data_IF_971351699705
#
_entry.id   IF_971351699705
#
_cell.length_a   1.000
_cell.length_b   1.000
_cell.length_c   1.000
_cell.angle_alpha   90.00
_cell.angle_beta   90.00
_cell.angle_gamma   90.00
#
_symmetry.space_group_name_H-M   'P 1'
#
loop_
_entity.id
_entity.type
_entity.pdbx_description
1 polymer ?
#
# COMPACT_ATOMS: atom_id res chain seq x y z
N UNK A 1 12.23 27.18 -1.57
CA UNK A 1 12.64 26.67 -0.71
C UNK A 1 12.29 25.26 -0.44
N UNK A 2 13.77 24.59 0.09
CA UNK A 2 13.61 22.97 -0.54
C UNK A 2 12.37 22.21 0.68
N UNK A 3 11.83 21.65 -0.29
CA UNK A 3 10.31 20.91 0.66
C UNK A 3 11.39 20.01 1.21
N UNK A 4 10.88 20.26 2.38
CA UNK A 4 11.17 18.97 3.20
C UNK A 4 11.01 17.85 3.35
N UNK A 5 12.51 16.66 3.45
CA UNK A 5 12.18 15.61 3.05
C UNK A 5 11.01 14.88 3.52
N UNK A 6 9.89 14.32 3.13
CA UNK A 6 8.87 13.53 3.97
C UNK A 6 9.17 12.05 4.33
N UNK A 7 9.22 11.90 5.95
CA UNK A 7 10.01 10.92 6.71
C UNK A 7 8.50 9.97 6.80
N UNK A 8 8.91 8.58 6.33
CA UNK A 8 7.93 7.23 6.45
C UNK A 8 7.25 7.26 7.53
N UNK A 9 6.09 7.26 7.99
CA UNK A 9 5.16 7.03 9.43
C UNK A 9 5.85 5.74 10.11
N UNK A 10 6.54 4.43 9.54
CA UNK A 10 7.41 3.82 10.22
C UNK A 10 8.80 4.40 10.54
N UNK A 11 9.01 4.54 11.26
CA UNK A 11 10.43 4.99 11.70
C UNK A 11 11.81 3.88 11.18
N UNK A 12 11.65 2.85 11.14
CA UNK A 12 12.48 1.74 10.60
C UNK A 12 12.24 1.24 9.16
N UNK A 13 11.79 2.07 8.53
CA UNK A 13 11.66 2.12 6.61
C UNK A 13 12.44 1.86 6.39
N UNK A 14 12.67 0.83 5.73
CA UNK A 14 14.07 0.33 4.57
C UNK A 14 14.62 1.44 4.01
N UNK A 15 15.36 2.10 3.42
CA UNK A 15 16.06 2.71 2.55
C UNK A 15 15.06 2.89 1.09
N UNK A 16 14.63 1.58 0.84
CA UNK A 16 13.80 1.41 -0.67
C UNK A 16 12.35 2.65 -0.31
N UNK A 17 11.88 2.19 0.48
CA UNK A 17 10.23 2.58 1.22
C UNK A 17 10.84 4.02 1.09
N UNK A 18 11.57 4.44 2.09
CA UNK A 18 12.17 6.00 1.97
C UNK A 18 12.11 6.67 0.83
N UNK A 19 12.50 6.40 0.00
CA UNK A 19 13.25 6.20 -1.51
C UNK A 19 12.08 6.77 -2.12
N UNK A 20 11.07 5.49 -2.48
CA UNK A 20 9.73 5.96 -3.03
C UNK A 20 8.87 6.45 -2.25
N UNK A 21 8.68 6.97 -0.90
CA UNK A 21 7.69 7.58 -0.45
C UNK A 21 8.22 9.41 -0.83
N UNK A 22 9.53 9.34 -0.82
CA UNK A 22 10.73 10.84 -1.16
C UNK A 22 10.17 11.10 -2.62
N UNK A 23 10.12 9.66 -3.95
CA UNK A 23 9.72 9.96 -4.91
C UNK A 23 8.25 10.53 -5.22
N UNK A 24 7.29 9.89 -4.93
CA UNK A 24 5.85 10.48 -4.92
C UNK A 24 5.62 11.34 -3.70
N UNK A 25 6.19 11.66 -3.43
CA UNK A 25 6.37 13.60 -2.54
C UNK A 25 7.15 13.93 -3.41
N UNK A 26 7.49 14.06 -4.67
CA UNK A 26 8.53 14.97 -5.46
C UNK A 26 7.85 14.99 -7.24
N UNK A 27 7.16 13.75 -7.29
CA UNK A 27 6.35 14.17 -8.39
C UNK A 27 4.47 14.57 -8.27
N UNK A 28 4.42 14.68 -6.98
CA UNK A 28 2.98 15.55 -6.54
C UNK A 28 2.85 16.90 -7.04
N UNK A 29 2.10 16.87 -8.11
CA UNK A 29 1.62 18.32 -8.89
C UNK A 29 2.34 18.19 -9.78
N UNK A 30 2.90 17.72 -10.47
CA UNK A 30 3.90 17.49 -11.40
C UNK A 30 3.45 16.36 -12.82
N UNK A 31 3.13 15.47 -12.29
CA UNK A 31 2.75 14.16 -12.78
C UNK A 31 2.43 12.78 -11.74
N UNK A 32 1.38 12.36 -12.87
CA UNK A 32 0.65 10.84 -12.45
C UNK A 32 1.11 10.19 -13.08
N UNK A 33 1.15 8.70 -12.30
CA UNK A 33 1.81 7.15 -12.32
C UNK A 33 0.68 6.96 -13.07
N UNK A 34 0.66 6.26 -13.95
CA UNK A 34 -0.43 4.86 -14.61
C UNK A 34 -0.63 3.98 -13.92
N UNK A 35 -2.02 3.06 -13.00
CA UNK A 35 -1.21 2.22 -12.73
C UNK A 35 -2.83 0.84 -13.16
N UNK A 36 -2.52 -0.37 -12.78
CA UNK A 36 -3.18 -1.19 -13.33
C UNK A 36 -3.31 -2.56 -11.87
N UNK A 37 -4.48 -2.76 -11.46
CA UNK A 37 -4.96 -4.06 -10.59
C UNK A 37 -5.06 -5.34 -11.53
N UNK A 38 -4.33 -6.46 -10.94
CA UNK A 38 -4.60 -7.98 -11.44
C UNK A 38 -5.33 -8.57 -10.20
N UNK A 39 -5.84 -9.47 -10.45
CA UNK A 39 -6.41 -9.96 -9.79
C UNK A 39 -5.00 -11.41 -9.17
N UNK A 40 -5.25 -12.04 -7.91
CA UNK A 40 -4.21 -12.78 -7.66
C UNK A 40 -4.08 -14.41 -8.44
N UNK A 41 -5.05 -14.68 -8.79
CA UNK A 41 -4.94 -15.83 -9.88
C UNK A 41 -4.51 -15.33 -11.35
N UNK A 42 -4.42 -14.12 -11.71
CA UNK A 42 -4.35 -14.01 -13.29
C UNK A 42 -2.74 -13.54 -13.38
N UNK A 43 -1.93 -13.04 -12.65
CA UNK A 43 -0.63 -12.71 -13.03
C UNK A 43 -0.45 -11.06 -13.01
N UNK A 44 -0.22 -11.05 -14.37
CA UNK A 44 0.00 -9.81 -14.96
C UNK A 44 -1.15 -9.59 -15.68
N UNK A 45 -2.37 -9.86 -16.16
CA UNK A 45 -3.02 -10.08 -17.66
C UNK A 45 -3.58 -8.83 -17.68
N UNK A 46 -4.17 -7.70 -16.49
CA UNK A 46 -4.35 -6.81 -16.74
C UNK A 46 -3.37 -5.67 -16.82
N UNK A 47 -2.62 -5.67 -16.13
CA UNK A 47 -1.09 -5.10 -16.85
C UNK A 47 -0.42 -5.14 -18.46
N UNK A 48 -0.48 -6.41 -18.51
CA UNK A 48 -0.70 -6.68 -20.06
C UNK A 48 -1.29 -6.74 -20.95
N UNK A 49 -2.84 -6.18 -20.45
CA UNK A 49 -3.58 -5.77 -21.23
C UNK A 49 -3.46 -4.64 -21.69
N UNK A 50 -3.12 -3.80 -20.55
CA UNK A 50 -3.17 -1.87 -20.62
C UNK A 50 -1.89 -1.80 -21.96
N UNK A 51 -0.79 -2.60 -21.86
CA UNK A 51 0.03 -2.84 -22.98
C UNK A 51 -0.59 -2.66 -24.41
N UNK A 52 -1.12 -4.24 -24.59
CA UNK A 52 -1.64 -4.12 -25.53
C UNK A 52 -2.57 -3.73 -26.03
N UNK A 53 -3.28 -2.53 -25.37
CA UNK A 53 -4.22 -1.41 -25.90
C UNK A 53 -3.28 -0.37 -26.45
N UNK A 54 -1.96 0.28 -25.43
CA UNK A 54 -1.49 1.52 -25.38
C UNK A 54 -0.04 1.63 -25.63
N UNK A 55 0.87 0.36 -25.87
CA UNK A 55 2.16 0.16 -26.11
C UNK A 55 2.48 0.91 -25.02
N UNK A 56 2.20 1.02 -23.68
CA UNK A 56 2.50 1.46 -22.47
C UNK A 56 2.56 0.08 -20.96
N UNK A 57 3.82 0.13 -20.88
CA UNK A 57 3.50 -0.53 -19.31
C UNK A 57 2.71 0.26 -18.47
N UNK A 58 1.72 0.20 -17.57
CA UNK A 58 1.62 1.11 -16.61
C UNK A 58 3.19 0.93 -15.46
N UNK A 59 2.95 2.14 -14.97
CA UNK A 59 4.12 2.66 -13.77
C UNK A 59 3.81 1.90 -12.23
N UNK A 60 2.56 1.63 -12.13
CA UNK A 60 2.49 0.75 -10.72
C UNK A 60 1.59 -0.40 -11.21
N UNK A 61 1.94 -1.73 -10.34
CA UNK A 61 1.47 -2.80 -10.63
C UNK A 61 0.64 -2.96 -9.30
N UNK A 62 -0.26 -3.36 -9.24
CA UNK A 62 -1.49 -3.28 -8.57
C UNK A 62 -1.45 -4.73 -8.08
N UNK A 63 -2.20 -5.24 -6.85
CA UNK A 63 -2.03 -6.90 -6.26
C UNK A 63 -3.23 -6.76 -5.14
N UNK A 64 -3.96 -7.94 -5.04
CA UNK A 64 -4.31 -8.34 -4.21
C UNK A 64 -4.35 -10.15 -2.90
N UNK A 65 -4.52 -9.98 -1.88
CA UNK A 65 -3.82 -11.27 -1.38
C UNK A 65 -5.07 -11.98 -1.27
N UNK A 66 -6.24 -11.91 -1.71
CA UNK A 66 -8.05 -12.21 -2.45
C UNK A 66 -8.21 -13.03 -1.00
N UNK A 67 -9.31 -14.22 -1.31
CA UNK A 67 -9.70 -14.58 0.03
C UNK A 67 -10.92 -16.39 -0.32
N UNK A 68 -10.58 -16.25 -2.05
CA UNK A 68 -11.73 -17.47 -1.94
C UNK A 68 -10.76 -18.40 -1.98
N UNK A 69 -11.27 -19.70 -2.95
CA UNK A 69 -11.14 -21.29 -3.14
C UNK A 69 -10.97 -21.41 -4.41
N UNK A 70 -10.22 -22.47 -4.57
CA UNK A 70 -9.77 -23.21 -5.81
C UNK A 70 -9.07 -22.58 -7.00
N UNK A 71 -9.77 -22.24 -8.25
CA UNK A 71 -9.14 -21.39 -9.25
C UNK A 71 -10.19 -20.04 -9.51
N UNK A 72 -11.12 -19.89 -9.02
CA UNK A 72 -11.45 -18.72 -8.97
C UNK A 72 -10.08 -17.21 -8.88
N UNK A 73 -10.98 -16.12 -9.28
CA UNK A 73 -9.54 -15.21 -9.79
C UNK A 73 -8.85 -14.75 -8.34
N UNK A 74 -9.94 -14.28 -7.23
CA UNK A 74 -9.29 -14.22 -5.59
C UNK A 74 -8.85 -15.29 -4.61
N UNK A 75 -8.24 -16.38 -5.73
CA UNK A 75 -7.89 -17.52 -4.74
C UNK A 75 -6.94 -17.01 -4.07
N UNK A 76 -6.93 -17.86 -2.47
CA UNK A 76 -5.92 -17.71 -1.81
C UNK A 76 -4.85 -18.62 -2.05
N UNK A 77 -5.34 -19.64 -3.16
CA UNK A 77 -3.54 -20.55 -3.21
C UNK A 77 -2.63 -19.78 -4.48
N UNK A 78 -3.39 -18.83 -4.90
CA UNK A 78 -2.18 -17.96 -5.93
C UNK A 78 -1.27 -16.56 -4.76
N UNK A 79 -1.35 -16.87 -3.70
CA UNK A 79 -0.86 -15.68 -3.03
C UNK A 79 1.00 -15.96 -3.04
N UNK A 80 1.85 -17.15 -3.23
CA UNK A 80 3.05 -17.54 -3.70
C UNK A 80 3.25 -16.73 -5.13
N UNK A 81 2.45 -17.36 -5.95
CA UNK A 81 2.31 -16.46 -7.49
C UNK A 81 2.54 -15.32 -7.62
N UNK A 82 1.41 -14.53 -6.56
CA UNK A 82 1.34 -13.25 -6.76
C UNK A 82 2.32 -12.14 -5.97
N UNK A 83 2.81 -13.35 -4.87
CA UNK A 83 4.59 -12.55 -4.76
C UNK A 83 5.85 -12.60 -5.27
N UNK A 84 6.33 -13.49 -6.05
CA UNK A 84 6.76 -14.17 -7.41
C UNK A 84 6.58 -12.65 -8.52
N UNK A 85 5.52 -12.75 -8.65
CA UNK A 85 5.04 -11.75 -9.81
C UNK A 85 4.96 -10.72 -9.41
N UNK A 86 4.60 -9.84 -7.94
CA UNK A 86 5.11 -8.26 -7.55
C UNK A 86 6.64 -8.55 -7.86
N UNK A 87 7.37 -9.13 -6.94
CA UNK A 87 9.02 -9.04 -7.23
C UNK A 87 9.57 -9.12 -8.74
N UNK A 88 8.98 -9.66 -9.59
CA UNK A 88 9.33 -9.00 -11.20
C UNK A 88 8.53 -8.10 -11.66
N UNK A 89 8.03 -7.68 -11.21
CA UNK A 89 6.97 -6.37 -11.60
C UNK A 89 8.22 -4.73 -10.85
N UNK A 90 8.42 -5.29 -10.38
CA UNK A 90 9.40 -4.35 -8.96
C UNK A 90 10.54 -4.39 -10.00
N UNK A 91 11.20 -5.33 -10.20
CA UNK A 91 12.17 -5.75 -10.81
C UNK A 91 12.70 -5.08 -12.86
N UNK A 92 11.55 -5.67 -12.81
CA UNK A 92 10.87 -4.24 -14.51
C UNK A 92 10.53 -3.44 -14.59
N UNK A 93 10.78 -2.54 -13.23
CA UNK A 93 10.27 -1.35 -13.35
C UNK A 93 9.17 -0.26 -12.66
N UNK A 94 8.07 -1.56 -12.28
CA UNK A 94 7.05 -1.25 -11.54
C UNK A 94 7.13 -1.05 -10.28
N UNK A 95 6.15 0.10 -9.85
CA UNK A 95 5.88 0.13 -7.97
C UNK A 95 5.03 -0.50 -7.80
N UNK A 96 5.31 -1.44 -6.62
CA UNK A 96 4.06 -2.12 -6.50
C UNK A 96 3.45 -1.81 -4.81
N UNK A 97 2.29 -2.29 -5.33
CA UNK A 97 0.91 -1.76 -4.66
C UNK A 97 0.22 -2.86 -4.27
N UNK A 98 -0.10 -3.05 -2.93
CA UNK A 98 -1.34 -4.70 -2.63
C UNK A 98 -2.44 -3.94 -1.66
N UNK A 99 -3.34 -5.01 -1.62
CA UNK A 99 -4.49 -4.59 -1.04
C UNK A 99 -4.68 -5.95 -0.74
N UNK A 100 -5.63 -6.51 0.47
CA UNK A 100 -6.18 -7.06 0.99
C UNK A 100 -7.61 -6.72 1.36
N UNK A 101 -9.31 -7.82 0.46
CA UNK A 101 -9.82 -8.15 1.10
C UNK A 101 -10.04 -9.58 2.17
N UNK A 102 -10.07 -8.75 2.96
CA UNK A 102 -9.58 -9.28 4.17
C UNK A 102 -10.85 -10.31 5.13
N UNK A 103 -10.79 -11.76 5.20
CA UNK A 103 -11.53 -12.54 5.45
C UNK A 103 -12.10 -12.15 6.87
N UNK A 104 -13.21 -11.99 7.26
CA UNK A 104 -13.72 -11.77 8.72
C UNK A 104 -13.46 -12.27 9.69
N UNK A 105 -13.04 -12.25 10.82
CA UNK A 105 -12.15 -13.13 11.57
C UNK A 105 -12.71 -13.70 12.74
N UNK A 106 -14.06 -13.96 12.19
CA UNK A 106 -14.80 -15.07 12.77
C UNK A 106 -14.83 -15.82 11.65
N UNK A 107 -14.52 -15.74 10.75
CA UNK A 107 -14.24 -17.14 9.09
C UNK A 107 -12.89 -17.62 9.03
N UNK A 108 -12.81 -18.64 8.40
CA UNK A 108 -12.03 -19.10 8.21
C UNK A 108 -11.57 -18.92 6.63
N UNK A 109 -10.09 -18.75 6.22
CA UNK A 109 -10.64 -19.09 4.63
C UNK A 109 -10.33 -20.29 4.09
N UNK A 110 -10.81 -20.84 2.69
CA UNK A 110 -10.94 -19.70 2.01
C UNK A 110 -12.56 -19.53 1.94
N UNK A 111 -12.93 -18.57 1.52
CA UNK A 111 -14.46 -17.76 1.91
C UNK A 111 -14.90 -16.92 0.95
N UNK A 112 -16.16 -16.91 0.82
CA UNK A 112 -17.01 -16.28 -0.79
C UNK A 112 -16.89 -14.63 0.37
N UNK A 113 -17.30 -13.75 -1.13
CA UNK A 113 -17.01 -12.07 -0.85
C UNK A 113 -18.45 -11.89 -0.04
N UNK A 114 -19.52 -12.17 -0.48
CA UNK A 114 -20.70 -11.89 0.31
C UNK A 114 -20.81 -12.27 1.59
N UNK A 115 -20.77 -13.81 1.90
CA UNK A 115 -20.94 -14.29 3.07
C UNK A 115 -19.48 -13.86 4.21
N UNK A 116 -18.48 -13.41 3.44
CA UNK A 116 -16.98 -13.10 4.62
C UNK A 116 -17.18 -11.78 4.60
N UNK A 117 -15.93 -11.22 3.04
CA UNK A 117 -15.43 -9.71 3.24
C UNK A 117 -16.71 -8.92 3.58
N UNK A 118 -17.55 -9.09 2.73
CA UNK A 118 -18.85 -8.36 3.02
C UNK A 118 -19.89 -8.59 4.21
N UNK A 119 -19.43 -9.33 5.23
CA UNK A 119 -19.87 -9.57 6.45
C UNK A 119 -20.25 -8.81 7.12
N UNK A 120 -20.60 -8.67 8.49
CA UNK A 120 -20.49 -7.82 9.66
C UNK A 120 -20.14 -8.23 11.16
N UNK A 121 -19.49 -7.70 11.66
CA UNK A 121 -19.29 -7.84 12.95
C UNK A 121 -20.29 -7.21 13.79
N UNK A 122 -20.98 -8.04 15.24
CA UNK A 122 -21.53 -6.76 15.92
C UNK A 122 -20.97 -5.82 16.76
N UNK A 123 -21.18 -5.69 17.51
CA UNK A 123 -20.59 -4.36 18.64
C UNK A 123 -19.67 -5.30 20.13
N UNK A 124 -20.38 -6.32 20.03
CA UNK A 124 -19.25 -7.17 20.87
C UNK A 124 -18.08 -7.41 20.25
N UNK A 125 -18.71 -8.56 19.32
CA UNK A 125 -17.24 -8.95 18.26
C UNK A 125 -16.19 -7.50 17.89
N UNK A 126 -17.06 -6.68 17.53
CA UNK A 126 -15.52 -5.44 17.82
C UNK A 126 -15.03 -5.23 18.49
N UNK A 127 -15.31 -5.27 19.59
CA UNK A 127 -14.43 -4.93 21.03
C UNK A 127 -13.73 -5.88 21.38
N UNK A 128 -14.17 -7.49 20.91
CA UNK A 128 -13.36 -8.35 21.41
C UNK A 128 -11.97 -8.15 19.84
N UNK A 129 -12.25 -8.00 19.30
CA UNK A 129 -11.62 -7.28 17.63
C UNK A 129 -10.19 -6.77 18.41
N UNK A 130 -11.20 -5.56 18.79
CA UNK A 130 -9.68 -4.57 19.57
C UNK A 130 -9.25 -4.73 20.55
N UNK A 131 -9.29 -5.57 21.52
CA UNK A 131 -9.10 -5.90 22.96
C UNK A 131 -8.10 -7.27 22.78
N UNK A 132 -6.68 -7.01 23.16
CA UNK A 132 -5.55 -8.09 22.94
C UNK A 132 -6.08 -9.09 24.35
N UNK A 133 -5.63 -10.04 23.39
CA UNK A 133 -6.02 -11.32 24.37
C UNK A 133 -7.00 -12.09 24.21
N UNK A 134 -8.50 -11.56 23.68
CA UNK A 134 -9.65 -12.35 23.60
C UNK A 134 -9.32 -13.06 22.37
N UNK A 135 -10.35 -13.93 21.99
CA UNK A 135 -10.51 -15.21 21.18
C UNK A 135 -10.16 -14.53 19.89
N UNK A 136 -11.07 -13.33 19.58
CA UNK A 136 -11.24 -12.38 18.19
C UNK A 136 -10.09 -11.93 17.87
N UNK A 137 -9.57 -11.50 18.86
CA UNK A 137 -8.37 -10.56 18.44
C UNK A 137 -7.29 -11.41 17.93
N UNK A 138 -7.05 -12.95 19.12
CA UNK A 138 -6.00 -13.47 18.61
C UNK A 138 -6.12 -14.39 17.50
N UNK A 139 -7.64 -15.07 16.79
CA UNK A 139 -7.91 -15.34 15.42
C UNK A 139 -7.62 -14.50 14.40
N UNK A 140 -7.90 -13.17 14.22
CA UNK A 140 -7.47 -11.87 13.77
C UNK A 140 -6.01 -11.68 13.62
N UNK A 141 -5.18 -11.94 14.54
CA UNK A 141 -3.94 -12.28 14.75
C UNK A 141 -3.17 -13.30 13.84
N UNK A 142 -3.79 -14.55 13.97
CA UNK A 142 -3.77 -15.82 13.27
C UNK A 142 -3.64 -14.92 11.42
N UNK A 143 -4.81 -14.75 11.18
CA UNK A 143 -4.99 -14.38 9.95
C UNK A 143 -3.96 -12.96 9.05
N UNK A 144 -3.86 -12.28 10.36
CA UNK A 144 -2.85 -11.07 9.60
C UNK A 144 -1.54 -11.50 9.89
N UNK A 145 -1.56 -13.07 10.21
CA UNK A 145 0.38 -13.21 10.60
C UNK A 145 0.37 -13.92 9.31
N UNK A 146 -0.47 -14.70 8.52
CA UNK A 146 -0.21 -15.21 7.39
C UNK A 146 -0.08 -14.23 6.12
N UNK A 147 -0.60 -12.99 6.01
CA UNK A 147 -0.57 -12.40 5.15
C UNK A 147 1.41 -11.53 5.36
N UNK A 148 1.43 -11.24 6.86
CA UNK A 148 2.85 -10.58 7.15
C UNK A 148 3.63 -11.56 6.57
N UNK A 149 3.35 -13.38 6.59
CA UNK A 149 4.59 -14.04 5.97
C UNK A 149 4.90 -13.82 4.20
N UNK A 150 3.84 -13.60 3.88
CA UNK A 150 3.98 -12.77 2.50
C UNK A 150 4.52 -12.00 2.13
N UNK A 151 4.16 -10.75 2.60
CA UNK A 151 4.63 -9.63 3.02
C UNK A 151 6.69 -9.46 3.34
N UNK A 152 6.85 -10.24 4.06
CA UNK A 152 8.10 -10.23 4.53
C UNK A 152 8.68 -10.88 3.58
N UNK A 153 8.44 -11.41 2.48
CA UNK A 153 9.15 -12.58 1.36
C UNK A 153 9.70 -10.99 -0.20
N UNK A 154 8.20 -10.18 0.25
CA UNK A 154 8.90 -8.64 -0.88
C UNK A 154 10.31 -7.92 0.44
N UNK A 155 9.94 -8.48 1.59
CA UNK A 155 10.79 -6.97 2.28
C UNK A 155 12.21 -7.59 1.92
N UNK A 156 12.19 -8.91 2.46
CA UNK A 156 13.67 -9.86 2.25
C UNK A 156 14.07 -9.65 0.47
N UNK A 157 12.90 -9.55 -0.04
CA UNK A 157 13.92 -9.12 -1.47
C UNK A 157 13.72 -8.30 -2.32
N UNK A 158 14.02 -6.53 -0.59
CA UNK A 158 13.72 -5.74 -1.15
C UNK A 158 13.10 -4.78 -1.88
N UNK A 159 11.81 -5.23 -1.64
CA UNK A 159 10.57 -4.58 -2.65
C UNK A 159 9.67 -3.71 -1.69
N UNK A 160 9.66 -2.17 -1.89
CA UNK A 160 9.11 -1.36 -1.38
C UNK A 160 7.70 -1.64 -1.93
N UNK A 161 6.63 -1.46 -0.66
CA UNK A 161 5.27 -1.49 -0.85
C UNK A 161 4.45 -0.74 -0.46
N UNK A 162 3.41 -0.71 -1.65
CA UNK A 162 2.26 0.72 -0.80
C UNK A 162 1.23 -0.27 -0.74
N UNK A 163 1.13 -0.63 0.91
CA UNK A 163 0.51 -1.11 1.88
C UNK A 163 -1.04 -0.88 1.71
N UNK A 164 -1.88 -1.42 1.11
CA UNK A 164 -3.11 -0.57 1.57
C UNK A 164 -4.30 -1.33 1.83
N UNK A 165 -3.99 -1.67 3.53
CA UNK A 165 -4.70 -2.24 4.43
C UNK A 165 -6.50 -1.58 4.56
N UNK A 166 -7.57 -2.42 5.10
CA UNK A 166 -8.83 -1.71 4.94
C UNK A 166 -9.36 -1.16 4.19
N UNK A 167 -9.20 -0.81 2.98
CA UNK A 167 -9.33 -0.07 1.94
C UNK A 167 -11.01 0.34 1.91
N UNK A 168 -11.49 1.55 1.37
CA UNK A 168 -12.95 2.04 1.70
C UNK A 168 -13.49 2.08 3.02
N UNK A 169 -12.31 2.14 3.89
CA UNK A 169 -13.11 1.95 5.63
C UNK A 169 -14.53 2.97 5.62
N UNK A 170 -14.91 4.52 5.11
CA UNK A 170 -16.12 4.88 5.43
C UNK A 170 -17.30 4.18 4.54
N UNK A 171 -16.85 3.12 3.70
CA UNK A 171 -17.97 2.53 3.26
C UNK A 171 -18.90 0.93 4.11
N UNK A 172 -20.10 0.85 3.99
CA UNK A 172 -20.78 -0.28 5.05
C UNK A 172 -20.39 -1.28 4.38
N UNK A 173 -20.09 -1.80 3.24
CA UNK A 173 -19.83 -2.82 2.79
C UNK A 173 -19.29 -3.81 3.10
N UNK A 174 -17.73 -3.49 3.73
CA UNK A 174 -17.17 -4.73 4.16
C UNK A 174 -16.86 -4.40 5.78
N UNK A 175 -16.38 -5.80 6.30
CA UNK A 175 -16.65 -6.18 7.55
C UNK A 175 -16.35 -4.90 8.41
N UNK A 176 -14.75 -4.16 7.82
CA UNK A 176 -14.22 -3.28 8.00
C UNK A 176 -15.09 -2.45 8.59
N UNK A 177 -15.51 -1.69 7.17
CA UNK A 177 -16.07 -0.05 7.39
C UNK A 177 -17.34 0.04 7.83
N UNK A 178 -17.39 0.83 7.59
CA UNK A 178 -18.54 1.96 8.41
C UNK A 178 -18.59 2.50 9.85
N UNK A 179 -17.30 1.92 10.59
CA UNK A 179 -17.25 2.35 11.44
C UNK A 179 -16.51 3.71 12.02
N UNK A 180 -17.24 4.67 12.31
CA UNK A 180 -16.62 6.13 12.44
C UNK A 180 -15.63 6.36 13.81
N UNK A 181 -15.15 7.35 13.53
CA UNK A 181 -14.95 8.17 15.26
C UNK A 181 -13.35 6.83 15.23
N UNK A 182 -12.64 6.99 16.77
CA UNK A 182 -11.36 6.57 17.01
C UNK A 182 -11.43 5.38 17.42
N UNK A 183 -12.46 4.61 17.82
CA UNK A 183 -12.41 3.61 18.33
C UNK A 183 -13.35 2.47 17.45
N UNK A 184 -13.36 2.79 15.70
CA UNK A 184 -14.14 2.23 15.02
C UNK A 184 -13.19 1.81 13.78
N UNK A 185 -13.04 1.81 12.61
CA UNK A 185 -11.86 1.20 11.30
C UNK A 185 -10.81 1.87 11.60
N UNK A 186 -10.53 3.34 12.10
CA UNK A 186 -9.33 3.38 12.22
C UNK A 186 -8.58 3.04 13.54
N UNK A 187 -9.33 2.44 14.43
CA UNK A 187 -8.56 1.64 15.65
C UNK A 187 -8.14 0.33 15.03
N UNK A 188 -8.81 0.00 14.03
CA UNK A 188 -8.49 -1.23 13.46
C UNK A 188 -7.46 -1.09 12.16
N UNK A 189 -7.06 -0.02 11.83
CA UNK A 189 -5.94 0.20 10.83
C UNK A 189 -4.61 0.24 11.68
N UNK A 190 -4.77 1.05 12.81
CA UNK A 190 -3.63 1.30 14.07
C UNK A 190 -3.09 0.19 14.36
N UNK A 191 -4.14 -1.16 14.92
CA UNK A 191 -4.00 -2.16 14.98
C UNK A 191 -3.38 -3.30 14.15
N UNK A 192 -3.64 -2.76 12.69
CA UNK A 192 -2.63 -3.64 11.70
C UNK A 192 -1.03 -3.15 11.46
N UNK A 193 -1.22 -1.61 11.36
CA UNK A 193 0.33 -0.92 11.66
C UNK A 193 1.20 -1.26 12.72
N UNK A 194 0.82 -1.42 13.65
CA UNK A 194 1.33 -1.74 15.01
C UNK A 194 1.67 -3.01 14.99
N UNK A 195 1.24 -4.14 14.36
CA UNK A 195 1.63 -5.68 14.06
C UNK A 195 2.14 -5.75 13.19
N UNK A 196 2.12 -5.32 12.28
CA UNK A 196 2.93 -5.43 10.82
C UNK A 196 4.41 -4.39 10.96
N UNK A 197 4.18 -3.61 12.40
CA UNK A 197 5.42 -2.84 11.72
C UNK A 197 6.31 -3.30 13.18
N UNK A 198 6.04 -3.41 14.35
CA UNK A 198 6.14 -3.56 15.79
C UNK A 198 6.64 -5.19 15.73
N UNK A 199 5.64 -5.78 15.35
CA UNK A 199 6.08 -7.59 15.46
C UNK A 199 6.31 -8.36 14.29
N UNK A 200 6.45 -8.10 12.93
CA UNK A 200 6.71 -8.44 11.78
C UNK A 200 8.00 -7.89 11.30
N UNK A 201 8.18 -6.54 12.00
CA UNK A 201 8.99 -5.78 11.41
C UNK A 201 9.09 -5.84 9.71
N UNK A 202 7.77 -5.37 9.33
CA UNK A 202 7.23 -5.31 7.84
C UNK A 202 7.89 -3.84 7.66
N UNK A 203 9.07 -3.70 6.90
CA UNK A 203 9.78 -2.54 7.58
C UNK A 203 9.85 -1.12 5.79
N UNK A 204 9.94 -2.35 5.03
CA UNK A 204 9.60 -2.47 3.60
C UNK A 204 8.29 -1.66 2.93
N UNK A 205 7.28 -1.23 4.02
CA UNK A 205 5.98 -0.84 3.58
C UNK A 205 5.83 0.48 3.24
N UNK A 206 5.31 1.26 2.66
CA UNK A 206 4.59 2.35 2.78
C UNK A 206 3.22 2.83 2.95
N UNK A 207 2.90 3.24 3.97
CA UNK A 207 1.06 2.70 4.20
C UNK A 207 0.45 4.22 3.68
N UNK A 208 -0.51 3.20 3.39
CA UNK A 208 -1.50 4.03 2.25
C UNK A 208 -3.09 3.45 3.12
N UNK A 209 -3.58 4.61 3.25
CA UNK A 209 -4.54 5.19 3.70
C UNK A 209 -5.91 5.08 2.96
N UNK A 210 -7.10 4.89 2.71
CA UNK A 210 -8.12 5.01 1.66
C UNK A 210 -9.74 4.79 2.48
N UNK A 211 -10.30 5.70 1.71
CA UNK A 211 -12.04 6.00 1.72
C UNK A 211 -12.35 5.66 0.38
N UNK A 212 -13.43 4.72 0.16
CA UNK A 212 -14.06 5.21 -1.04
C UNK A 212 -14.67 7.22 -1.39
N UNK A 213 -15.11 7.35 -2.49
CA UNK A 213 -15.32 8.72 -2.68
C UNK A 213 -17.09 9.15 -1.65
N UNK A 214 -17.08 10.09 -1.09
CA UNK A 214 -18.13 9.86 0.00
C UNK A 214 -19.37 10.58 -1.22
N UNK A 215 -19.78 9.76 -0.65
CA UNK A 215 -21.90 9.99 -0.16
C UNK A 215 -22.39 11.69 0.47
N UNK A 216 -22.99 12.67 0.07
CA UNK A 216 -22.83 14.08 0.84
C UNK A 216 -23.67 13.49 2.53
N UNK A 217 -24.90 12.30 2.42
CA UNK A 217 -25.32 11.62 3.25
C UNK A 217 -24.17 10.67 4.24
N UNK A 218 -22.99 10.93 4.33
CA UNK A 218 -22.04 9.73 4.78
C UNK A 218 -21.67 10.46 5.98
N UNK A 219 -20.97 10.24 7.10
CA UNK A 219 -19.98 10.59 8.13
C UNK A 219 -18.93 10.88 7.62
N UNK A 220 -18.34 12.02 7.54
CA UNK A 220 -17.48 12.79 6.78
C UNK A 220 -16.23 12.03 6.64
N UNK A 221 -15.56 12.04 5.96
CA UNK A 221 -14.26 11.13 5.81
C UNK A 221 -13.10 11.36 6.65
N UNK A 222 -12.82 12.13 7.63
CA UNK A 222 -12.11 12.42 8.32
C UNK A 222 -12.45 11.60 9.74
N UNK A 223 -13.57 11.19 9.89
CA UNK A 223 -13.87 10.28 11.20
C UNK A 223 -13.23 9.02 11.01
N UNK A 224 -12.91 8.41 9.89
CA UNK A 224 -11.97 7.21 9.48
C UNK A 224 -11.02 7.42 9.41
N UNK A 225 -10.42 8.61 9.27
CA UNK A 225 -8.83 9.53 9.62
C UNK A 225 -7.72 8.29 10.51
N UNK A 226 -6.93 7.39 10.63
CA UNK A 226 -6.20 7.08 11.62
C UNK A 226 -5.26 7.97 12.43
N UNK A 227 -4.75 9.09 11.73
CA UNK A 227 -3.79 9.93 12.35
C UNK A 227 -2.55 10.01 11.32
N UNK A 228 -2.02 11.41 11.18
CA UNK A 228 -0.82 11.49 10.51
C UNK A 228 0.15 10.36 10.73
N UNK A 229 0.05 10.24 11.66
CA UNK A 229 1.43 9.01 12.25
C UNK A 229 1.49 8.03 11.92
N UNK A 230 0.05 7.19 11.52
CA UNK A 230 -0.03 5.86 10.54
C UNK A 230 -0.39 5.85 8.94
N UNK A 231 0.07 7.24 8.12
CA UNK A 231 -0.62 7.22 6.50
C UNK A 231 0.75 8.02 6.59
N UNK A 232 1.06 7.47 5.32
CA UNK A 232 2.38 7.85 4.46
C UNK A 232 1.23 8.78 3.12
N UNK A 233 0.64 7.96 2.38
CA UNK A 233 -0.43 8.12 1.29
C UNK A 233 -1.29 8.17 1.81
N UNK A 234 -2.06 9.37 1.04
CA UNK A 234 -3.93 9.55 1.45
C UNK A 234 -4.74 9.68 0.29
N UNK A 235 -5.07 8.19 0.05
CA UNK A 235 -5.78 7.43 -1.10
C UNK A 235 -7.41 7.68 -1.17
N UNK A 236 -7.92 7.45 -2.50
CA UNK A 236 -9.60 7.75 -2.44
C UNK A 236 -9.49 7.10 -3.61
N UNK A 237 -10.70 5.99 -3.57
CA UNK A 237 -11.31 5.02 -4.76
C UNK A 237 -12.73 6.14 -5.27
N UNK A 238 -12.34 5.96 -6.31
CA UNK A 238 -13.61 7.06 -7.29
C UNK A 238 -13.99 5.81 -8.98
N UNK A 239 -15.14 5.54 -8.29
CA UNK A 239 -15.44 4.84 -9.74
C UNK A 239 -16.58 5.81 -10.71
N UNK A 240 -17.27 6.68 -9.99
CA UNK A 240 -18.11 8.01 -10.52
C UNK A 240 -17.12 8.99 -11.37
N UNK A 241 -17.53 10.18 -10.36
CA UNK A 241 -17.49 11.77 -10.97
C UNK A 241 -16.02 11.91 -10.02
N UNK A 242 -14.94 12.40 -10.47
CA UNK A 242 -14.12 13.43 -10.07
C UNK A 242 -14.16 14.85 -9.30
N UNK A 243 -15.27 14.87 -8.30
CA UNK A 243 -15.41 15.69 -8.00
C UNK A 243 -14.38 16.47 -7.68
N UNK A 244 -14.55 18.15 -7.01
CA UNK A 244 -13.47 19.05 -7.20
C UNK A 244 -13.45 19.09 -5.56
N UNK A 245 -14.82 18.81 -4.62
CA UNK A 245 -14.44 18.84 -3.40
C UNK A 245 -13.45 17.32 -3.04
N UNK A 246 -14.03 16.28 -3.44
CA UNK A 246 -13.18 15.29 -3.50
C UNK A 246 -11.72 15.59 -3.22
N UNK A 247 -11.47 15.96 -4.06
CA UNK A 247 -9.70 16.47 -4.43
C UNK A 247 -8.99 17.39 -2.75
N UNK A 248 -10.20 18.15 -2.64
CA UNK A 248 -9.69 19.65 -1.92
C UNK A 248 -9.72 18.71 -0.33
N UNK A 249 -11.30 17.68 -0.27
CA UNK A 249 -10.53 16.92 1.20
C UNK A 249 -9.59 16.37 1.72
N UNK A 250 -9.20 15.56 0.22
CA UNK A 250 -7.79 14.76 0.18
C UNK A 250 -6.69 15.81 0.20
N UNK A 251 -6.49 16.71 0.17
CA UNK A 251 -5.51 17.40 0.36
C UNK A 251 -5.36 18.12 1.97
N UNK A 252 -7.03 18.33 2.36
CA UNK A 252 -6.90 18.71 3.86
C UNK A 252 -6.38 17.86 4.78
N UNK A 253 -6.89 16.51 4.50
CA UNK A 253 -6.76 15.43 5.02
C UNK A 253 -5.26 15.34 4.93
N UNK A 254 -4.64 14.96 3.89
CA UNK A 254 -3.15 14.80 3.92
C UNK A 254 -1.92 15.59 4.20
N UNK A 255 -2.89 16.62 4.71
CA UNK A 255 -1.73 18.10 5.10
C UNK A 255 0.02 18.07 4.42
N UNK A 256 -0.34 18.00 3.21
CA UNK A 256 0.90 17.78 2.42
C UNK A 256 1.67 16.78 1.93
N UNK A 257 1.19 15.40 2.49
CA UNK A 257 1.45 14.35 2.25
C UNK A 257 0.74 13.90 0.48
N UNK A 258 1.70 12.78 -0.34
CA UNK A 258 0.76 12.51 -1.30
C UNK A 258 -0.34 11.65 -1.47
N UNK A 259 -1.31 12.23 -2.14
CA UNK A 259 -2.25 12.26 -2.47
C UNK A 259 -2.30 10.87 -3.51
N UNK A 260 -3.34 10.27 -4.06
CA UNK A 260 -3.71 9.26 -4.74
C UNK A 260 -4.87 8.62 -5.32
N UNK A 261 -5.45 8.42 -6.42
CA UNK A 261 -6.32 7.57 -6.38
C UNK A 261 -5.94 6.03 -6.83
N UNK A 262 -6.32 5.02 -5.16
CA UNK A 262 -6.06 3.98 -5.21
C UNK A 262 -6.79 2.86 -6.10
N UNK A 263 -8.12 3.07 -5.73
CA UNK A 263 -9.03 2.49 -7.55
C UNK A 263 -9.72 3.89 -8.63
N UNK A 264 -9.78 3.03 -9.38
CA UNK A 264 -10.74 3.79 -10.29
C UNK A 264 -11.39 2.58 -11.48
N UNK A 265 -12.51 3.11 -11.41
CA UNK A 265 -13.33 2.80 -12.61
C UNK A 265 -13.10 2.85 -14.09
N UNK A 266 -13.65 4.48 -14.30
CA UNK A 266 -13.16 5.31 -14.91
C UNK A 266 -11.96 6.17 -15.29
N UNK A 267 -10.97 6.12 -15.73
CA UNK A 267 -10.04 6.75 -15.88
C UNK A 267 -10.03 7.98 -15.84
N UNK A 268 -8.92 8.72 -15.07
CA UNK A 268 -8.96 10.06 -14.80
C UNK A 268 -8.44 10.83 -16.01
N UNK A 269 -9.17 11.84 -16.57
CA UNK A 269 -9.09 12.44 -18.06
C UNK A 269 -7.75 12.97 -17.39
N UNK A 270 -6.81 13.94 -18.89
CA UNK A 270 -5.74 14.79 -18.39
C UNK A 270 -6.54 16.00 -18.03
N UNK A 271 -7.39 16.43 -18.79
CA UNK A 271 -8.37 17.61 -18.03
C UNK A 271 -8.64 17.55 -16.60
N UNK A 272 -9.09 16.44 -16.15
CA UNK A 272 -9.71 15.79 -14.69
C UNK A 272 -8.21 16.21 -14.17
N UNK A 273 -7.33 15.56 -14.43
CA UNK A 273 -5.69 15.74 -14.00
C UNK A 273 -4.78 17.04 -14.01
N UNK A 274 -5.18 17.86 -15.00
CA UNK A 274 -4.69 19.12 -15.10
C UNK A 274 -5.87 20.06 -13.55
N UNK A 275 -6.63 19.90 -13.78
CA UNK A 275 -7.70 20.45 -12.45
C UNK A 275 -7.09 20.32 -11.00
N UNK A 276 -6.83 18.56 -10.89
CA UNK A 276 -6.66 18.00 -9.85
C UNK A 276 -5.08 17.43 -9.36
N UNK A 277 -3.83 18.58 -9.88
CA UNK A 277 -3.01 17.66 -10.76
C UNK A 277 -1.92 16.98 -9.32
N UNK A 278 -2.45 17.24 -7.86
CA UNK A 278 -1.50 16.45 -6.96
C UNK A 278 -2.24 14.71 -6.78
N UNK A 279 -2.81 13.88 -8.01
CA UNK A 279 -2.72 13.25 -7.80
C UNK A 279 -1.88 12.47 -7.98
N UNK A 280 -0.38 11.76 -7.23
CA UNK A 280 0.51 11.27 -7.75
C UNK A 280 0.15 9.72 -8.50
N UNK A 281 -0.67 9.12 -8.57
CA UNK A 281 -0.87 7.78 -8.91
C UNK A 281 -2.48 7.75 -9.09
N UNK A 282 -3.17 6.58 -10.39
CA UNK A 282 -3.96 6.22 -10.28
C UNK A 282 -3.83 4.63 -10.74
N UNK A 283 -4.87 4.07 -9.63
CA UNK A 283 -4.83 2.39 -10.49
C UNK A 283 -6.58 1.86 -10.95
N UNK A 284 -6.46 1.88 -12.35
CA UNK A 284 -7.49 1.04 -13.20
C UNK A 284 -8.00 -0.19 -12.38
N UNK A 285 -8.94 -0.61 -11.50
CA UNK A 285 -9.42 -1.77 -11.43
C UNK A 285 -9.55 -2.48 -12.32
N UNK A 286 -8.32 -3.88 -12.68
CA UNK A 286 -8.98 -4.79 -13.46
C UNK A 286 -9.36 -4.78 -14.84
N UNK A 287 -10.75 -5.55 -14.89
CA UNK A 287 -11.73 -5.17 -16.28
C UNK A 287 -11.45 -3.79 -16.34
N UNK A 288 -12.05 -2.87 -15.59
CA UNK A 288 -12.47 -1.91 -15.74
C UNK A 288 -11.80 -0.97 -16.87
N UNK A 289 -10.41 -1.69 -17.06
CA UNK A 289 -9.73 -0.56 -18.27
C UNK A 289 -10.16 -1.08 -19.75
N UNK A 290 -11.39 -1.93 -20.10
CA UNK A 290 -11.79 -2.11 -20.77
C UNK A 290 -13.39 -1.68 -20.83
N UNK A 291 -14.07 -2.34 -19.73
CA UNK A 291 -15.67 -2.19 -19.30
C UNK A 291 -16.32 -0.65 -18.73
N UNK A 292 -14.98 0.29 -18.56
CA UNK A 292 -15.51 1.76 -17.96
C UNK A 292 -14.61 2.49 -18.84
N UNK A 293 -14.11 2.23 -19.90
CA UNK A 293 -13.36 3.05 -20.97
C UNK A 293 -13.37 2.97 -22.46
N UNK A 294 -13.44 3.70 -23.14
CA UNK A 294 -13.19 3.37 -24.70
C UNK A 294 -12.13 3.94 -24.70
N UNK A 295 -11.56 2.34 -25.83
CA UNK A 295 -10.00 2.64 -26.48
C UNK A 295 -9.76 4.10 -26.35
N UNK A 296 -10.13 5.29 -27.36
CA UNK A 296 -9.51 6.48 -27.17
C UNK A 296 -9.43 7.11 -26.11
N UNK A 297 -10.22 7.18 -25.13
CA UNK A 297 -10.07 7.59 -23.68
C UNK A 297 -8.23 6.80 -23.42
N UNK A 298 -8.48 5.45 -23.22
CA UNK A 298 -6.89 5.15 -22.41
C UNK A 298 -6.31 5.39 -23.49
N UNK A 299 -6.18 5.33 -24.45
CA UNK A 299 -5.20 6.30 -25.11
C UNK A 299 -4.66 7.76 -24.96
N UNK A 300 -5.45 8.46 -24.74
CA UNK A 300 -5.70 9.65 -24.75
C UNK A 300 -4.94 10.52 -22.86
N UNK A 301 -4.95 8.86 -22.29
CA UNK A 301 -4.51 8.75 -21.01
C UNK A 301 -3.29 8.42 -21.02
N UNK A 302 -2.74 7.49 -21.28
CA UNK A 302 -1.78 7.00 -21.55
C UNK A 302 -0.50 7.54 -21.87
N UNK A 303 -1.06 8.17 -22.88
CA UNK A 303 -0.04 9.31 -24.12
C UNK A 303 -0.14 10.44 -23.10
N UNK A 304 -0.72 10.73 -22.44
CA UNK A 304 -1.41 12.70 -22.38
C UNK A 304 0.55 12.96 -21.12
N UNK A 305 1.40 13.64 -21.90
CA UNK A 305 2.78 14.49 -21.15
C UNK A 305 2.61 14.63 -19.36
N UNK A 306 1.62 14.26 -18.96
CA UNK A 306 1.71 14.12 -17.39
C UNK A 306 1.79 13.00 -16.77
N UNK A 307 1.44 11.65 -17.91
CA UNK A 307 1.48 11.08 -17.54
C UNK A 307 2.90 10.71 -17.28
N UNK A 308 3.14 9.11 -15.90
CA UNK A 308 4.34 8.35 -16.07
C UNK A 308 3.98 6.96 -16.19
N UNK A 309 4.41 6.57 -17.39
CA UNK A 309 4.58 4.76 -17.95
C UNK A 309 5.73 4.23 -17.20
N UNK A 310 6.06 2.99 -17.48
CA UNK A 310 6.92 2.05 -16.84
C UNK A 310 8.55 2.65 -17.53
N UNK A 311 8.14 2.83 -18.60
CA UNK A 311 9.56 3.20 -19.41
C UNK A 311 9.34 5.26 -19.65
N UNK A 312 8.57 5.69 -18.77
CA UNK A 312 9.16 7.06 -18.86
C UNK A 312 10.00 7.42 -18.08
N UNK A 313 11.20 7.96 -18.66
CA UNK A 313 12.42 8.42 -18.01
C UNK A 313 12.49 9.13 -16.32
N UNK A 314 11.20 9.78 -16.51
CA UNK A 314 11.00 10.67 -15.12
C UNK A 314 10.44 9.29 -14.05
N UNK A 315 9.93 8.62 -13.99
CA UNK A 315 9.84 7.23 -13.40
C UNK A 315 11.16 6.21 -13.73
N UNK A 316 11.43 5.78 -14.52
CA UNK A 316 12.40 4.94 -14.99
C UNK A 316 13.82 4.98 -14.32
N UNK A 317 14.35 6.04 -14.07
CA UNK A 317 15.91 6.39 -13.96
C UNK A 317 15.45 6.94 -12.46
N UNK A 318 14.00 7.37 -11.56
CA UNK A 318 14.76 7.06 -10.15
C UNK A 318 14.59 5.65 -9.55
N UNK A 319 13.72 5.19 -10.22
CA UNK A 319 13.41 3.40 -9.29
C UNK A 319 14.68 2.78 -10.15
N UNK A 320 15.24 2.89 -10.75
CA UNK A 320 16.81 2.10 -11.21
C UNK A 320 18.04 2.63 -10.16
N UNK A 321 18.02 3.57 -9.93
CA UNK A 321 18.73 4.05 -9.16
C UNK A 321 18.56 3.63 -7.30
N UNK A 322 17.26 3.54 -7.18
CA UNK A 322 16.20 2.51 -5.48
C UNK A 322 17.34 1.35 -5.56
N UNK A 323 17.02 0.57 -6.76
CA UNK A 323 17.12 -1.19 -7.03
C UNK A 323 18.61 -1.12 -7.15
N UNK A 324 19.70 0.12 -7.72
CA UNK A 324 20.99 0.16 -7.64
C UNK A 324 21.69 0.12 -6.49
N UNK A 325 21.33 1.53 -5.73
CA UNK A 325 21.24 1.47 -4.26
C UNK A 325 21.45 0.34 -3.60
N UNK A 326 20.28 -0.38 -3.61
CA UNK A 326 20.14 -1.91 -2.75
C UNK A 326 21.25 -2.50 -2.94
N UNK A 327 21.27 -3.22 -4.76
CA UNK A 327 22.46 -3.96 -4.78
C UNK A 327 23.43 -3.22 -4.24
N UNK A 328 24.01 -2.27 -4.86
CA UNK A 328 25.48 -1.48 -4.00
C UNK A 328 25.22 -1.72 -2.36
N UNK A 329 24.43 -1.87 -1.83
CA UNK A 329 24.13 -1.83 0.03
C UNK A 329 24.55 -3.62 -0.21
N UNK A 330 23.77 -4.33 -0.50
CA UNK A 330 23.85 -5.93 -0.96
C UNK A 330 25.36 -6.29 -0.91
N UNK A 331 25.91 -5.43 -1.65
CA UNK A 331 27.52 -6.11 -2.43
C UNK A 331 28.50 -5.73 -1.71
N UNK A 332 28.05 -4.50 -0.63
CA UNK A 332 28.91 -3.76 0.38
C UNK A 332 29.73 -5.08 1.46
N UNK A 333 30.97 -5.53 1.67
CA UNK A 333 31.33 -5.95 2.90
C UNK A 333 30.91 -5.57 4.18
N UNK A 334 30.69 -6.42 4.73
CA UNK A 334 30.33 -6.08 6.21
C UNK A 334 30.97 -5.32 6.66
N UNK A 335 30.63 -4.16 7.63
CA UNK A 335 32.12 -3.42 8.36
C UNK A 335 32.48 -4.23 9.11
N UNK A 336 33.54 -4.09 9.52
CA UNK A 336 34.03 -5.08 10.81
C UNK A 336 33.36 -4.79 12.20
N UNK A 337 33.26 -5.47 12.64
CA UNK A 337 32.65 -5.34 13.94
C UNK A 337 33.23 -4.04 14.84
N UNK A 338 32.74 -3.10 15.57
CA UNK A 338 33.89 -2.50 16.63
C UNK A 338 34.42 -3.46 17.44
N UNK A 339 35.47 -3.02 17.80
CA UNK A 339 36.17 -4.04 18.68
C UNK A 339 35.38 -3.66 20.04
N UNK A 340 35.10 -4.77 20.77
CA UNK A 340 34.67 -4.73 21.67
C UNK A 340 35.47 -4.22 22.80
N UNK A 341 35.03 -3.12 23.55
CA UNK A 341 35.60 -2.42 24.21
C UNK A 341 36.85 -3.39 25.05
N UNK A 342 38.05 -2.64 25.18
CA UNK A 342 39.45 -3.62 25.62
C UNK A 342 38.95 -3.59 27.29
N UNK A 343 38.95 -5.00 27.12
CA UNK A 343 39.27 -5.38 28.66
C UNK A 343 40.19 -4.49 29.56
N UNK A 344 39.78 -3.64 30.95
CA UNK A 344 40.47 -2.77 31.35
C UNK A 344 41.72 -3.45 31.89
N UNK A 345 43.04 -2.94 32.31
CA UNK A 345 44.06 -3.83 33.39
C UNK A 345 43.72 -4.40 34.23
N UNK A 346 43.79 -5.45 34.65
CA UNK A 346 44.04 -5.89 35.42
C UNK A 346 44.48 -5.26 36.79
N UNK A 347 44.53 -4.33 37.71
CA UNK A 347 44.97 -4.01 38.69
C UNK A 347 46.23 -4.57 39.83
N UNK A 348 47.80 -3.99 39.67
CA UNK A 348 48.75 -4.93 40.14
C UNK A 348 48.07 -5.22 41.63
N UNK A 349 48.55 -6.58 41.92
CA UNK A 349 48.18 -7.18 43.34
C UNK A 349 48.80 -6.13 44.20
N UNK A 350 48.53 -6.11 45.46
CA UNK A 350 48.61 -5.09 47.02
C UNK A 350 49.75 -6.16 47.46
N UNK A 351 50.36 -5.34 47.60
CA UNK A 351 52.02 -5.50 48.47
C UNK A 351 51.10 -6.00 50.11
N UNK A 352 51.91 -7.48 50.70
CA UNK A 352 51.46 -7.75 51.91
C UNK A 352 52.59 -7.07 52.81
N UNK A 353 51.77 -6.49 54.40
CA UNK A 353 52.85 -5.93 54.98
C UNK A 353 53.49 -7.41 55.85
N UNK A 354 55.24 -6.63 55.68
CA UNK A 354 55.70 -7.81 57.11
C UNK A 354 55.59 -7.70 58.38
#
# INVERSE_FOLDING_TARGET
MAQATLEPVNPHATPEARALLAYLSSISGQATITGQHNYPNEGSRFTDLAYDLTAKYPGLFGGDFGFSAGEDKDSVRSRPAMIEEAKRQWHNGAIVTLTWHEVRPTDDEPVTFHDSVQGKLTDDEWQQLLTPGTPLYNRWCAQVDVVAGYLSQLRDAHVPVLFRAYHEMNGGWFWWGGRPGKNGSAALYRQIYDRFVNVHHLDNLVWVWNVNAPNPDWVPIAEYYPGPEYADVVTMDIYHEFKQDFYTSMLTLAAGKPIALAEVGALPTPEILDKQPRWAYFMCWSEFIQKANSLDKVLAVYHAPRMLNRDDPRLAVPLAAIRKATADRIAAPALPEPAAPGASPAAPPLATPN
#
